data_IF_742471951974
#
_entry.id   IF_742471951974
#
_cell.length_a   1.000
_cell.length_b   1.000
_cell.length_c   1.000
_cell.angle_alpha   90.00
_cell.angle_beta   90.00
_cell.angle_gamma   90.00
#
_symmetry.space_group_name_H-M   'P 1'
#
loop_
_entity.id
_entity.type
_entity.pdbx_description
1 polymer ?
#
# COMPACT_ATOMS: atom_id res chain seq x y z
N UNK A 1 -43.35 21.83 30.76
CA UNK A 1 -42.03 21.51 29.64
C UNK A 1 -42.22 21.16 28.15
N UNK A 2 -43.34 21.27 27.37
CA UNK A 2 -43.39 21.25 26.56
C UNK A 2 -42.86 23.07 25.90
N UNK A 3 -43.00 23.48 26.95
CA UNK A 3 -43.10 25.44 26.34
C UNK A 3 -41.32 25.64 26.30
N UNK A 4 -40.75 24.88 26.89
CA UNK A 4 -38.96 25.50 27.79
C UNK A 4 -38.45 24.34 26.28
N UNK A 5 -39.01 23.46 25.84
CA UNK A 5 -38.04 22.69 25.03
C UNK A 5 -38.76 23.49 23.58
N UNK A 6 -39.71 24.01 22.99
CA UNK A 6 -39.94 24.82 22.13
C UNK A 6 -39.40 26.09 21.94
N UNK A 7 -39.17 26.75 22.74
CA UNK A 7 -38.52 27.57 22.87
C UNK A 7 -36.92 27.98 22.97
N UNK A 8 -36.32 26.73 23.44
CA UNK A 8 -35.23 26.03 22.70
C UNK A 8 -34.89 26.01 21.31
N UNK A 9 -35.92 24.79 20.58
CA UNK A 9 -35.28 24.41 19.96
C UNK A 9 -35.79 25.72 18.48
N UNK A 10 -37.12 26.56 18.79
CA UNK A 10 -37.10 27.78 17.83
C UNK A 10 -36.18 28.83 18.20
N UNK A 11 -36.25 29.18 19.27
CA UNK A 11 -35.92 30.91 19.71
C UNK A 11 -34.16 30.43 19.66
N UNK A 12 -33.25 29.78 20.62
CA UNK A 12 -31.87 29.30 20.60
C UNK A 12 -31.55 28.78 19.18
N UNK A 13 -32.36 27.52 19.02
CA UNK A 13 -31.36 26.87 17.73
C UNK A 13 -32.25 27.52 16.39
N UNK A 14 -33.09 27.82 16.26
CA UNK A 14 -33.52 28.27 15.11
C UNK A 14 -34.54 27.34 13.97
N UNK A 15 -34.43 26.22 14.57
CA UNK A 15 -35.32 25.41 14.09
C UNK A 15 -36.51 25.76 14.02
N UNK A 16 -37.25 25.51 12.39
CA UNK A 16 -38.25 26.38 12.33
C UNK A 16 -39.63 25.04 12.95
N UNK A 17 -40.93 25.98 12.99
CA UNK A 17 -41.26 25.36 13.89
C UNK A 17 -42.76 24.21 12.55
N UNK A 18 -42.14 24.50 11.44
CA UNK A 18 -43.18 23.07 10.18
C UNK A 18 -41.88 21.88 10.80
N UNK A 19 -40.68 21.94 11.09
CA UNK A 19 -40.09 20.77 11.36
C UNK A 19 -40.00 20.85 12.92
N UNK A 20 -40.38 21.19 13.76
CA UNK A 20 -40.93 20.47 15.38
C UNK A 20 -41.86 20.08 15.08
N UNK A 21 -43.13 20.29 14.26
CA UNK A 21 -44.53 20.08 14.31
C UNK A 21 -44.75 18.20 13.51
N UNK A 22 -43.24 17.94 12.88
CA UNK A 22 -43.30 16.98 12.47
C UNK A 22 -43.00 16.13 13.41
N UNK A 23 -42.70 15.98 14.67
CA UNK A 23 -41.90 15.50 15.28
C UNK A 23 -42.58 15.55 16.54
N UNK A 24 -44.00 14.26 16.88
CA UNK A 24 -45.21 14.71 18.03
C UNK A 24 -44.24 14.42 19.68
N UNK A 25 -44.02 13.64 19.21
CA UNK A 25 -43.13 13.75 20.41
C UNK A 25 -41.63 14.03 21.18
N UNK A 26 -41.79 14.67 22.52
CA UNK A 26 -40.72 15.44 22.99
C UNK A 26 -39.19 14.45 22.84
N UNK A 27 -39.19 12.76 22.66
CA UNK A 27 -38.28 11.94 22.59
C UNK A 27 -37.82 12.26 20.97
N UNK A 28 -39.05 12.35 20.28
CA UNK A 28 -38.63 12.53 18.50
C UNK A 28 -37.78 13.40 18.23
N UNK A 29 -38.05 14.75 18.69
CA UNK A 29 -37.49 15.80 18.77
C UNK A 29 -36.24 16.04 19.40
N UNK A 30 -36.07 15.43 20.48
CA UNK A 30 -34.50 15.39 20.91
C UNK A 30 -33.55 14.34 20.29
N UNK A 31 -34.01 13.28 20.20
CA UNK A 31 -33.46 12.47 18.77
C UNK A 31 -33.37 13.25 17.62
N UNK A 32 -33.65 13.46 17.05
CA UNK A 32 -33.96 13.56 15.61
C UNK A 32 -33.96 15.30 15.09
N UNK A 33 -33.72 16.20 16.20
CA UNK A 33 -33.80 17.66 15.97
C UNK A 33 -32.44 18.04 16.74
N UNK A 34 -31.91 17.48 17.59
CA UNK A 34 -30.90 17.42 18.37
C UNK A 34 -29.88 16.55 18.15
N UNK A 35 -29.89 15.52 18.67
CA UNK A 35 -28.96 15.11 18.88
C UNK A 35 -28.56 13.88 17.73
N UNK A 36 -29.55 13.68 16.89
CA UNK A 36 -28.40 12.84 15.53
C UNK A 36 -28.20 14.32 14.40
N UNK A 37 -28.28 15.53 14.41
CA UNK A 37 -27.81 16.42 13.99
C UNK A 37 -26.33 17.02 14.32
N UNK A 38 -26.55 17.16 15.64
CA UNK A 38 -25.29 17.81 16.43
C UNK A 38 -24.01 16.53 16.31
N UNK A 39 -24.45 15.02 16.07
CA UNK A 39 -23.27 14.05 16.58
C UNK A 39 -22.47 14.42 14.77
N UNK A 40 -23.54 14.59 14.12
CA UNK A 40 -23.18 14.52 12.48
C UNK A 40 -22.41 16.01 12.59
N UNK A 41 -22.76 17.42 12.94
CA UNK A 41 -22.34 18.21 13.09
C UNK A 41 -20.58 18.10 13.86
N UNK A 42 -20.53 17.39 14.82
CA UNK A 42 -19.25 16.91 15.82
C UNK A 42 -18.25 16.58 14.56
N UNK A 43 -19.23 15.44 13.46
CA UNK A 43 -17.68 14.50 13.15
C UNK A 43 -18.01 15.43 11.86
N UNK A 44 -18.30 16.27 11.58
CA UNK A 44 -17.90 17.26 10.43
C UNK A 44 -16.66 18.23 10.66
N UNK A 45 -17.27 19.24 11.62
CA UNK A 45 -16.11 19.75 12.36
C UNK A 45 -14.91 18.94 12.67
N UNK A 46 -14.83 17.78 13.05
CA UNK A 46 -13.60 17.38 13.64
C UNK A 46 -12.91 16.81 12.54
N UNK A 47 -13.45 16.45 11.51
CA UNK A 47 -12.51 16.01 10.08
C UNK A 47 -12.61 17.33 9.24
N UNK A 48 -13.07 18.89 9.18
CA UNK A 48 -12.82 19.40 8.97
C UNK A 48 -11.72 20.33 9.67
N UNK A 49 -11.58 20.52 11.19
CA UNK A 49 -10.87 20.77 11.51
C UNK A 49 -9.67 20.24 11.52
N UNK A 50 -9.38 19.06 11.50
CA UNK A 50 -8.28 17.83 11.16
C UNK A 50 -7.29 17.96 10.21
N UNK A 51 -8.29 17.97 9.07
CA UNK A 51 -7.86 18.80 7.06
C UNK A 51 -7.67 20.07 7.37
N UNK A 52 -7.83 21.20 7.80
CA UNK A 52 -7.65 22.49 7.77
C UNK A 52 -6.29 22.52 8.57
N UNK A 53 -5.93 22.62 9.85
CA UNK A 53 -5.12 22.30 10.72
C UNK A 53 -4.15 21.28 10.26
N UNK A 54 -3.71 20.53 9.84
CA UNK A 54 -2.93 19.35 9.49
C UNK A 54 -2.55 20.09 8.11
N UNK A 55 -3.25 20.84 7.11
CA UNK A 55 -2.41 21.12 5.99
C UNK A 55 -1.92 22.13 6.76
N UNK A 56 -2.44 23.64 7.52
CA UNK A 56 -2.01 24.92 7.56
C UNK A 56 -1.00 24.99 9.13
N UNK A 57 -0.63 24.17 9.53
CA UNK A 57 -0.54 24.71 10.78
C UNK A 57 0.32 23.25 11.96
N UNK A 58 0.28 22.18 10.67
CA UNK A 58 1.63 20.85 11.44
C UNK A 58 0.84 20.24 11.87
N UNK A 59 -0.63 20.02 12.70
CA UNK A 59 -1.18 19.00 13.38
C UNK A 59 -1.39 19.54 14.54
N UNK A 60 -1.15 20.65 15.49
CA UNK A 60 -0.89 20.94 16.62
C UNK A 60 -2.70 20.71 17.56
N UNK A 61 -2.79 19.38 18.13
CA UNK A 61 -4.35 18.88 18.96
C UNK A 61 -4.37 20.07 19.32
N UNK A 62 -4.10 20.81 20.54
CA UNK A 62 -4.50 21.76 20.96
C UNK A 62 -5.53 22.42 20.39
N UNK A 63 -4.86 23.01 19.35
CA UNK A 63 -5.67 23.83 18.47
C UNK A 63 -6.89 23.54 17.50
N UNK A 64 -6.44 22.41 17.25
CA UNK A 64 -7.73 21.88 16.48
C UNK A 64 -8.78 22.15 17.81
N UNK A 65 -8.64 21.37 18.93
CA UNK A 65 -9.55 21.51 19.45
C UNK A 65 -10.50 23.28 19.66
N UNK A 66 -9.48 23.95 19.96
CA UNK A 66 -9.57 25.44 19.92
C UNK A 66 -10.65 25.47 19.15
N UNK A 67 -10.24 25.15 17.52
CA UNK A 67 -10.67 25.72 16.10
C UNK A 67 -12.05 24.40 15.81
N UNK A 68 -12.24 23.45 16.85
CA UNK A 68 -13.84 22.73 16.47
C UNK A 68 -14.48 23.65 17.76
N UNK A 69 -14.68 24.46 18.81
CA UNK A 69 -14.89 24.81 19.39
C UNK A 69 -15.70 25.87 18.82
N UNK A 70 -14.65 27.16 18.25
CA UNK A 70 -15.14 28.52 17.82
C UNK A 70 -15.71 27.91 17.11
N UNK A 71 -15.63 26.85 15.81
CA UNK A 71 -16.50 26.66 14.88
C UNK A 71 -17.42 26.27 14.65
N UNK A 72 -17.99 25.59 15.83
CA UNK A 72 -19.63 25.11 16.76
C UNK A 72 -20.39 25.93 17.20
N UNK A 73 -19.50 26.75 18.15
CA UNK A 73 -19.96 28.40 18.61
C UNK A 73 -20.54 29.12 17.54
N UNK A 74 -19.89 29.11 16.25
CA UNK A 74 -20.27 29.70 15.71
C UNK A 74 -21.44 29.19 14.68
N UNK A 75 -21.46 28.54 14.26
CA UNK A 75 -22.58 27.56 13.38
C UNK A 75 -24.21 27.60 14.18
N UNK A 76 -24.14 27.30 15.88
CA UNK A 76 -25.23 27.19 16.53
C UNK A 76 -25.44 28.80 16.66
N UNK A 77 -24.44 30.04 16.62
CA UNK A 77 -25.21 31.33 16.85
C UNK A 77 -25.62 32.09 15.33
N UNK A 78 -24.79 31.96 14.54
CA UNK A 78 -24.81 32.21 13.28
C UNK A 78 -26.80 31.50 12.77
N UNK A 79 -27.02 30.39 13.28
CA UNK A 79 -28.50 30.03 12.88
C UNK A 79 -28.67 28.86 12.25
N UNK A 80 -26.95 28.79 11.44
CA UNK A 80 -26.56 27.74 10.47
C UNK A 80 -27.11 26.68 10.80
N UNK A 81 -27.42 26.07 11.88
CA UNK A 81 -27.60 24.86 12.34
C UNK A 81 -28.84 24.20 12.05
N UNK A 82 -29.62 25.29 12.81
CA UNK A 82 -31.47 25.06 12.49
C UNK A 82 -31.63 25.30 11.09
N UNK A 83 -31.13 26.45 10.37
CA UNK A 83 -31.92 26.43 9.42
C UNK A 83 -31.23 26.07 7.97
N UNK A 84 -29.88 25.59 7.99
CA UNK A 84 -29.29 25.02 7.20
C UNK A 84 -29.49 23.81 7.13
N UNK A 85 -28.33 23.12 8.29
CA UNK A 85 -28.11 21.70 8.83
C UNK A 85 -29.14 20.74 8.87
N UNK A 86 -29.93 21.56 9.20
CA UNK A 86 -30.85 20.52 10.00
C UNK A 86 -32.27 20.12 8.68
N UNK A 87 -32.84 20.51 7.70
CA UNK A 87 -33.02 20.75 6.66
C UNK A 87 -32.51 19.53 5.51
N UNK A 88 -31.28 20.04 5.42
CA UNK A 88 -30.72 19.37 4.49
C UNK A 88 -30.22 17.50 5.23
N UNK A 89 -29.82 17.49 5.72
CA UNK A 89 -29.88 16.55 7.23
C UNK A 89 -31.26 15.57 6.76
N UNK A 90 -32.53 15.85 6.91
CA UNK A 90 -33.67 15.11 6.86
C UNK A 90 -33.76 15.17 5.05
N UNK A 91 -33.77 15.83 4.34
CA UNK A 91 -33.79 16.24 3.13
C UNK A 91 -32.45 14.85 2.56
N UNK A 92 -31.53 14.94 3.18
CA UNK A 92 -30.80 13.88 2.69
C UNK A 92 -29.98 12.66 3.40
N UNK A 93 -30.95 12.43 4.44
CA UNK A 93 -30.43 11.30 5.76
C UNK A 93 -30.19 9.95 4.53
N UNK A 94 -31.00 9.69 4.13
CA UNK A 94 -31.06 7.87 3.21
C UNK A 94 -29.43 8.22 2.47
N UNK A 95 -28.81 9.41 1.69
CA UNK A 95 -27.94 9.46 1.01
C UNK A 95 -26.50 9.41 1.80
N UNK A 96 -26.72 10.10 3.09
CA UNK A 96 -25.26 10.52 3.96
C UNK A 96 -25.44 8.57 4.37
N UNK A 97 -26.32 8.06 4.52
CA UNK A 97 -26.40 6.98 5.48
C UNK A 97 -26.09 6.19 4.24
N UNK A 98 -26.21 6.16 2.80
CA UNK A 98 -25.72 5.15 2.26
C UNK A 98 -23.89 5.58 1.47
N UNK A 99 -23.70 6.79 2.28
CA UNK A 99 -22.08 7.32 1.76
C UNK A 99 -21.56 7.13 3.01
N UNK A 100 -21.97 7.26 4.50
CA UNK A 100 -21.52 6.45 5.64
C UNK A 100 -21.29 4.85 5.66
N UNK A 101 -22.02 3.97 5.06
CA UNK A 101 -22.16 2.27 4.47
C UNK A 101 -20.90 2.41 3.95
N UNK A 102 -20.70 3.03 3.00
CA UNK A 102 -20.02 3.08 1.53
C UNK A 102 -18.10 3.52 2.67
N UNK A 103 -17.91 4.29 3.44
CA UNK A 103 -16.91 4.45 4.21
C UNK A 103 -16.54 4.05 5.11
N UNK A 104 -17.66 3.34 5.76
CA UNK A 104 -17.47 2.35 6.84
C UNK A 104 -16.94 0.64 6.05
N UNK A 105 -17.94 0.57 4.85
CA UNK A 105 -17.07 -0.39 4.01
C UNK A 105 -15.63 -0.59 3.54
N UNK A 106 -15.26 0.96 3.35
CA UNK A 106 -13.92 1.36 2.80
C UNK A 106 -12.92 1.29 4.01
N UNK A 107 -13.23 1.74 5.08
CA UNK A 107 -12.21 2.11 6.32
C UNK A 107 -12.06 0.50 7.00
N UNK A 108 -13.59 -0.34 7.10
CA UNK A 108 -12.95 -1.81 7.37
C UNK A 108 -12.17 -2.66 6.60
N UNK A 109 -12.18 -2.41 4.96
CA UNK A 109 -11.03 -2.32 4.11
C UNK A 109 -9.50 -2.01 4.30
N UNK A 110 -9.65 -0.87 4.40
CA UNK A 110 -8.47 0.11 4.93
C UNK A 110 -7.82 0.22 6.09
N UNK A 111 -8.16 -1.26 6.77
CA UNK A 111 -7.35 -1.01 8.24
C UNK A 111 -5.92 -0.75 8.15
N UNK A 112 -4.97 0.00 8.81
CA UNK A 112 -3.80 0.22 8.74
C UNK A 112 -2.71 -0.50 9.10
N UNK A 113 -3.38 -1.39 10.36
CA UNK A 113 -2.72 -2.32 10.35
C UNK A 113 -2.61 -3.95 9.78
N UNK A 114 -2.97 -3.76 8.41
CA UNK A 114 -3.07 -5.24 7.30
C UNK A 114 -2.60 -4.32 6.08
N UNK A 115 -2.14 -2.67 5.78
CA UNK A 115 -1.30 -2.83 5.13
C UNK A 115 0.24 -2.87 5.57
N UNK A 116 0.84 -2.92 6.84
CA UNK A 116 2.25 -2.75 7.22
C UNK A 116 2.45 -4.62 6.82
N UNK A 117 1.04 -5.40 7.14
CA UNK A 117 1.41 -7.22 6.97
C UNK A 117 1.86 -7.16 5.61
N UNK A 118 0.72 -6.41 4.59
CA UNK A 118 0.60 -6.67 3.13
C UNK A 118 2.02 -6.35 2.87
N UNK A 119 2.47 -5.01 3.23
CA UNK A 119 3.93 -4.60 2.52
C UNK A 119 5.33 -4.78 2.91
N UNK A 120 5.24 -5.63 3.97
CA UNK A 120 6.08 -6.74 4.79
C UNK A 120 6.16 -8.01 3.59
N UNK A 121 4.91 -8.85 3.55
CA UNK A 121 5.09 -9.93 2.69
C UNK A 121 5.24 -9.30 1.22
N UNK A 122 5.11 -8.12 0.61
CA UNK A 122 5.69 -8.02 -1.19
C UNK A 122 6.96 -7.61 -1.09
N UNK A 123 7.21 -7.30 0.01
CA UNK A 123 8.79 -6.85 0.34
C UNK A 123 9.73 -8.44 0.17
N UNK A 124 8.84 -9.21 1.19
CA UNK A 124 9.59 -10.45 0.94
C UNK A 124 10.03 -10.86 -0.06
N UNK A 125 8.54 -11.08 -0.45
CA UNK A 125 8.20 -12.13 -1.85
C UNK A 125 9.17 -11.28 -3.27
N UNK A 126 9.42 -9.87 -3.44
CA UNK A 126 9.92 -8.99 -4.15
C UNK A 126 11.88 -9.71 -4.08
N UNK A 127 12.23 -9.40 -2.28
CA UNK A 127 13.27 -10.35 -2.01
C UNK A 127 13.58 -11.66 -2.52
N UNK A 128 12.87 -12.52 -2.44
CA UNK A 128 13.24 -13.75 -2.97
C UNK A 128 13.24 -13.82 -4.08
N UNK A 129 12.22 -13.32 -5.36
CA UNK A 129 12.89 -12.70 -6.60
C UNK A 129 13.79 -12.62 -7.30
N UNK A 130 14.40 -11.22 -6.24
CA UNK A 130 15.53 -11.33 -6.62
C UNK A 130 16.48 -11.51 -6.52
N UNK A 131 16.73 -12.96 -5.14
CA UNK A 131 18.11 -13.44 -4.98
C UNK A 131 17.71 -14.14 -6.06
N UNK A 132 16.73 -14.99 -6.38
CA UNK A 132 16.47 -16.29 -7.51
C UNK A 132 17.33 -15.35 -9.11
N UNK A 133 16.79 -14.33 -9.33
CA UNK A 133 17.50 -13.89 -10.51
C UNK A 133 19.11 -13.42 -10.60
N UNK A 134 19.87 -13.32 -9.41
CA UNK A 134 20.85 -13.42 -8.78
C UNK A 134 21.79 -14.72 -9.00
N UNK A 135 20.91 -15.59 -8.45
CA UNK A 135 21.51 -17.08 -8.86
C UNK A 135 21.92 -17.20 -9.63
N UNK A 136 20.58 -16.82 -11.17
CA UNK A 136 20.64 -17.20 -12.27
C UNK A 136 21.83 -16.53 -13.49
N UNK A 137 21.69 -15.30 -12.91
CA UNK A 137 22.98 -14.80 -13.53
C UNK A 137 24.32 -15.18 -12.79
N UNK A 138 24.79 -15.64 -11.81
CA UNK A 138 26.12 -16.30 -11.50
C UNK A 138 26.07 -17.53 -11.75
N UNK A 139 24.98 -18.03 -12.13
CA UNK A 139 25.12 -19.52 -12.84
C UNK A 139 25.80 -19.60 -14.10
N UNK A 140 25.52 -18.51 -15.09
CA UNK A 140 25.36 -17.97 -16.34
C UNK A 140 26.96 -17.53 -16.58
N UNK A 141 27.33 -16.75 -15.68
CA UNK A 141 28.81 -16.27 -15.41
C UNK A 141 29.58 -17.32 -15.81
N UNK A 142 29.13 -18.41 -14.09
CA UNK A 142 30.05 -19.56 -14.12
C UNK A 142 30.11 -20.66 -15.72
N UNK A 143 29.01 -20.48 -16.21
CA UNK A 143 29.21 -21.64 -17.21
C UNK A 143 29.74 -20.80 -18.48
N UNK A 144 29.60 -19.42 -18.70
CA UNK A 144 30.27 -18.77 -19.49
C UNK A 144 31.63 -19.34 -19.99
N UNK A 145 32.31 -18.85 -18.25
CA UNK A 145 33.62 -19.61 -18.25
C UNK A 145 34.31 -20.58 -18.43
N UNK A 146 33.58 -21.70 -17.88
CA UNK A 146 33.82 -23.49 -18.43
C UNK A 146 33.23 -22.92 -19.89
N UNK A 147 32.67 -22.71 -20.99
CA UNK A 147 32.38 -22.49 -22.19
C UNK A 147 33.77 -21.90 -22.62
N UNK A 148 34.66 -20.81 -21.83
CA UNK A 148 35.83 -19.93 -22.80
C UNK A 148 36.94 -21.50 -22.31
N UNK A 149 36.80 -22.31 -21.50
CA UNK A 149 37.71 -22.85 -20.91
C UNK A 149 37.96 -24.13 -21.58
N UNK A 150 36.53 -24.87 -21.98
CA UNK A 150 36.58 -26.08 -23.09
C UNK A 150 37.18 -25.68 -24.39
N UNK A 151 36.87 -24.66 -24.78
CA UNK A 151 37.15 -23.90 -26.19
C UNK A 151 38.69 -23.82 -26.47
N UNK A 152 39.43 -22.72 -25.53
CA UNK A 152 41.03 -22.87 -25.12
C UNK A 152 41.51 -24.78 -25.28
N UNK A 153 41.17 -25.06 -24.60
CA UNK A 153 41.68 -26.32 -24.53
C UNK A 153 41.07 -27.40 -25.92
N UNK A 154 40.41 -27.01 -26.10
CA UNK A 154 40.41 -27.98 -27.59
C UNK A 154 40.42 -27.40 -28.47
N UNK A 155 41.23 -25.84 -28.36
CA UNK A 155 42.23 -25.38 -29.56
C UNK A 155 43.40 -25.98 -29.63
N UNK A 156 44.38 -25.56 -27.94
CA UNK A 156 45.19 -26.76 -27.59
C UNK A 156 45.46 -27.64 -28.23
N UNK A 157 44.47 -28.94 -28.18
CA UNK A 157 44.08 -30.42 -28.58
C UNK A 157 44.60 -30.13 -30.20
N UNK A 158 43.63 -29.52 -30.97
CA UNK A 158 43.72 -29.42 -32.45
C UNK A 158 45.02 -28.79 -33.00
N UNK A 159 45.74 -28.16 -31.94
CA UNK A 159 47.29 -27.66 -32.68
C UNK A 159 48.32 -28.52 -32.16
N UNK A 160 48.32 -29.29 -30.84
CA UNK A 160 49.01 -30.49 -30.92
C UNK A 160 48.66 -31.43 -31.76
N UNK A 161 47.51 -32.20 -32.05
CA UNK A 161 47.19 -33.06 -33.17
C UNK A 161 47.96 -32.47 -34.41
N UNK A 162 47.92 -31.06 -34.84
CA UNK A 162 49.15 -30.76 -35.87
C UNK A 162 50.43 -30.69 -36.11
N UNK A 163 51.21 -30.81 -34.77
CA UNK A 163 52.70 -30.73 -34.19
C UNK A 163 52.62 -31.93 -34.46
N UNK A 164 51.82 -33.65 -34.24
CA UNK A 164 52.14 -34.71 -33.39
C UNK A 164 51.96 -35.37 -35.14
N UNK A 165 51.56 -34.73 -36.24
CA UNK A 165 51.92 -35.30 -37.79
C UNK A 165 53.21 -34.94 -38.10
N UNK A 166 53.91 -34.31 -37.85
CA UNK A 166 55.30 -34.16 -38.12
C UNK A 166 56.15 -34.71 -37.32
N UNK A 167 55.87 -35.80 -36.20
CA UNK A 167 56.98 -36.12 -35.10
C UNK A 167 56.65 -37.61 -35.35
N UNK A 168 58.04 -37.99 -35.10
CA UNK A 168 57.99 -39.58 -35.15
C UNK A 168 58.78 -39.96 -33.79
N UNK A 169 58.50 -41.26 -33.24
CA UNK A 169 59.26 -41.98 -32.43
C UNK A 169 58.63 -41.37 -30.72
N UNK A 170 59.73 -41.42 -29.74
CA UNK A 170 59.15 -41.01 -28.71
C UNK A 170 58.32 -39.78 -28.33
N UNK A 171 59.20 -38.54 -29.21
CA UNK A 171 58.03 -37.06 -29.27
C UNK A 171 57.00 -37.12 -29.47
N UNK A 172 56.08 -37.94 -30.20
CA UNK A 172 54.58 -38.10 -30.67
C UNK A 172 54.26 -38.98 -29.99
N UNK A 173 54.67 -39.51 -28.83
CA UNK A 173 53.91 -40.88 -28.08
C UNK A 173 53.86 -39.87 -26.62
N UNK A 174 54.77 -38.40 -26.04
CA UNK A 174 54.85 -37.40 -25.30
C UNK A 174 53.29 -36.26 -25.27
N UNK A 175 53.67 -36.18 -27.34
CA UNK A 175 52.45 -35.41 -27.46
C UNK A 175 50.53 -36.09 -27.52
N UNK A 176 51.04 -37.29 -27.40
CA UNK A 176 49.41 -37.83 -27.58
C UNK A 176 49.13 -38.30 -26.27
N UNK A 177 49.94 -38.30 -25.04
CA UNK A 177 50.00 -38.52 -23.92
C UNK A 177 49.55 -36.88 -23.63
N UNK A 178 50.00 -35.97 -24.00
CA UNK A 178 49.35 -34.64 -23.44
C UNK A 178 48.28 -34.55 -24.16
N UNK A 179 47.66 -35.03 -25.30
CA UNK A 179 46.18 -34.72 -26.17
C UNK A 179 45.23 -35.12 -25.15
N UNK A 180 45.42 -36.41 -24.57
CA UNK A 180 44.70 -37.64 -23.49
C UNK A 180 44.55 -36.86 -22.51
N UNK A 181 45.66 -36.16 -21.62
CA UNK A 181 45.16 -35.29 -20.56
C UNK A 181 44.56 -34.29 -20.88
N UNK A 182 44.51 -33.72 -22.09
CA UNK A 182 43.41 -32.35 -21.93
C UNK A 182 41.74 -32.93 -22.31
N UNK A 183 42.32 -34.02 -23.21
CA UNK A 183 40.36 -34.50 -23.48
C UNK A 183 39.66 -34.95 -21.90
N UNK A 184 40.64 -35.65 -21.50
CA UNK A 184 40.12 -35.87 -20.24
C UNK A 184 39.77 -34.59 -18.91
N UNK A 185 40.02 -33.59 -19.16
CA UNK A 185 40.37 -32.17 -19.15
C UNK A 185 38.91 -31.62 -19.07
N UNK A 186 38.67 -31.53 -20.56
CA UNK A 186 37.32 -31.14 -21.25
C UNK A 186 36.23 -32.00 -21.15
N UNK A 187 36.29 -33.45 -20.62
CA UNK A 187 35.02 -34.12 -20.40
C UNK A 187 34.70 -33.73 -18.52
N UNK A 188 35.61 -33.73 -18.18
CA UNK A 188 35.48 -32.94 -16.77
C UNK A 188 34.83 -31.64 -16.86
N UNK A 189 35.27 -30.65 -17.27
CA UNK A 189 34.46 -29.47 -17.83
C UNK A 189 33.39 -29.66 -18.16
N UNK A 190 33.02 -30.05 -18.74
CA UNK A 190 31.76 -30.43 -19.72
C UNK A 190 30.48 -31.37 -18.64
N UNK A 191 31.46 -32.32 -17.37
CA UNK A 191 30.44 -32.75 -16.71
C UNK A 191 30.12 -31.80 -15.64
N UNK A 192 31.56 -30.77 -14.80
CA UNK A 192 30.99 -29.78 -13.85
C UNK A 192 29.70 -29.01 -14.89
N UNK A 193 29.65 -28.64 -15.84
CA UNK A 193 28.81 -27.78 -16.66
C UNK A 193 27.02 -28.60 -16.62
N UNK A 194 27.51 -29.94 -17.16
CA UNK A 194 26.13 -30.50 -16.50
C UNK A 194 25.07 -30.45 -15.17
N UNK A 195 26.51 -30.18 -14.40
CA UNK A 195 25.61 -30.31 -12.63
C UNK A 195 25.04 -28.53 -12.57
N UNK A 196 25.80 -27.49 -13.35
CA UNK A 196 25.34 -26.00 -12.96
C UNK A 196 23.97 -25.82 -13.87
N UNK A 197 23.49 -26.55 -15.28
CA UNK A 197 22.44 -26.56 -15.51
C UNK A 197 21.49 -27.18 -15.32
#
# INVERSE_FOLDING_TARGET
MADIITFVLHDILKISTSLISKYPTVQDKLIYLILIPHIILFIFIYFFAKATIARILGGHAALETALMFVVYLFLIYAGIYGTILIPIFISSFYLLLIVGLIFFVIGLFIHPARHEALGRLALEAGKMVAKKSREEEDKAAVIEKINREINETKLMITQLKAKAKGKSGPERKEIENLITALEMKVIELESEKRKLS
#
